data_IF_300624090307
#
_entry.id   IF_300624090307
#
_cell.length_a   1.000
_cell.length_b   1.000
_cell.length_c   1.000
_cell.angle_alpha   90.00
_cell.angle_beta   90.00
_cell.angle_gamma   90.00
#
_symmetry.space_group_name_H-M   'P 1'
#
loop_
_entity.id
_entity.type
_entity.pdbx_description
1 polymer ?
#
# COMPACT_ATOMS: atom_id res chain seq x y z
N UNK A 1 22.34 6.81 -7.83
CA UNK A 1 21.23 6.98 -6.97
C UNK A 1 19.97 7.70 -7.21
N UNK A 2 20.01 8.90 -7.48
CA UNK A 2 18.65 9.90 -7.67
C UNK A 2 17.89 9.41 -9.12
N UNK A 3 18.77 9.45 -10.20
CA UNK A 3 18.46 8.72 -11.51
C UNK A 3 18.23 7.23 -11.74
N UNK A 4 18.24 6.44 -10.39
CA UNK A 4 17.98 4.86 -10.19
C UNK A 4 17.10 5.05 -9.71
N UNK A 5 16.62 5.63 -8.70
CA UNK A 5 15.66 5.81 -8.18
C UNK A 5 14.49 6.36 -8.85
N UNK A 6 14.61 6.95 -9.68
CA UNK A 6 13.08 7.67 -10.99
C UNK A 6 13.36 6.92 -11.79
N UNK A 7 14.19 6.07 -12.23
CA UNK A 7 14.23 4.81 -13.24
C UNK A 7 12.96 3.55 -12.79
N UNK A 8 13.68 3.27 -11.62
CA UNK A 8 13.07 2.17 -10.83
C UNK A 8 11.47 2.04 -10.37
N UNK A 9 11.13 3.89 -10.43
CA UNK A 9 9.74 4.08 -9.71
C UNK A 9 9.17 4.38 -10.88
N UNK A 10 9.60 4.61 -12.46
CA UNK A 10 8.79 4.26 -13.55
C UNK A 10 8.82 2.33 -14.05
N UNK A 11 9.85 1.61 -13.70
CA UNK A 11 10.24 0.91 -14.17
C UNK A 11 9.01 -0.29 -13.14
N UNK A 12 8.66 0.16 -11.93
CA UNK A 12 7.72 -1.01 -11.31
C UNK A 12 6.55 -0.46 -11.50
N UNK A 13 6.48 0.58 -12.29
CA UNK A 13 4.55 1.05 -12.29
C UNK A 13 4.01 2.01 -10.68
N UNK A 14 5.42 2.43 -10.15
CA UNK A 14 4.53 2.62 -8.65
C UNK A 14 3.68 3.46 -8.60
N UNK A 15 3.06 4.50 -9.44
CA UNK A 15 2.25 5.13 -9.76
C UNK A 15 0.75 4.01 -9.42
N UNK A 16 0.80 3.11 -10.30
CA UNK A 16 -0.14 1.98 -10.34
C UNK A 16 -0.63 1.43 -8.94
N UNK A 17 0.56 0.67 -8.73
CA UNK A 17 0.30 0.32 -7.35
C UNK A 17 0.11 1.07 -6.26
N UNK A 18 1.04 2.28 -6.33
CA UNK A 18 0.28 3.30 -5.21
C UNK A 18 -1.42 3.35 -5.33
N UNK A 19 -1.91 3.44 -6.35
CA UNK A 19 -3.51 3.83 -6.96
C UNK A 19 -3.73 2.22 -6.43
N UNK A 20 -3.33 1.18 -6.62
CA UNK A 20 -4.02 -0.31 -6.10
C UNK A 20 -4.14 -0.42 -5.01
N UNK A 21 -3.00 0.28 -3.99
CA UNK A 21 -2.87 0.27 -2.62
C UNK A 21 -3.91 1.56 -2.27
N UNK A 22 -4.40 2.54 -2.98
CA UNK A 22 -5.10 3.68 -2.33
C UNK A 22 -6.46 3.11 -2.56
N UNK A 23 -7.05 2.80 -3.52
CA UNK A 23 -8.49 2.17 -4.01
C UNK A 23 -8.77 1.34 -2.81
N UNK A 24 -8.08 -0.08 -2.80
CA UNK A 24 -8.42 -1.16 -1.76
C UNK A 24 -8.34 -0.61 -0.13
N UNK A 25 -7.72 0.75 0.33
CA UNK A 25 -7.61 1.13 1.60
C UNK A 25 -8.80 1.95 1.63
N UNK A 26 -9.27 2.88 0.47
CA UNK A 26 -10.22 3.91 0.23
C UNK A 26 -11.57 2.53 0.25
N UNK A 27 -11.31 1.52 -0.19
CA UNK A 27 -13.04 0.81 -0.01
C UNK A 27 -12.86 0.36 1.66
N UNK A 28 -11.94 0.02 1.94
CA UNK A 28 -11.76 -0.72 3.38
C UNK A 28 -12.99 0.23 4.40
N UNK A 29 -12.41 1.90 4.43
CA UNK A 29 -12.61 2.55 5.31
C UNK A 29 -14.06 2.63 5.87
N UNK A 30 -15.08 2.66 4.70
CA UNK A 30 -16.63 2.96 5.48
C UNK A 30 -17.23 1.62 5.88
N UNK A 31 -17.08 0.40 5.03
CA UNK A 31 -17.10 -0.88 6.18
C UNK A 31 -16.32 -1.07 7.45
N UNK A 32 -15.62 -0.68 8.04
CA UNK A 32 -14.42 -0.52 9.10
C UNK A 32 -15.47 0.42 10.03
N UNK A 33 -15.68 1.46 9.74
CA UNK A 33 -15.85 2.97 10.36
C UNK A 33 -17.41 2.30 10.75
N UNK A 34 -18.34 1.48 10.15
CA UNK A 34 -19.69 0.80 10.57
C UNK A 34 -19.15 -0.15 11.63
N UNK A 35 -18.30 -0.99 11.15
CA UNK A 35 -18.13 -2.11 12.10
C UNK A 35 -17.63 -1.76 13.31
N UNK A 36 -16.86 -0.50 13.82
CA UNK A 36 -16.57 0.28 14.52
C UNK A 36 -17.66 0.37 16.23
N UNK A 37 -18.85 1.25 14.85
CA UNK A 37 -19.90 1.85 15.68
C UNK A 37 -20.82 0.37 16.10
N UNK A 38 -20.74 -0.49 15.12
CA UNK A 38 -21.65 -1.55 15.54
C UNK A 38 -21.05 -2.25 16.82
N UNK A 39 -19.98 -2.59 17.30
CA UNK A 39 -18.85 -3.13 17.84
C UNK A 39 -19.37 -2.10 19.30
N UNK A 40 -18.94 -0.68 19.29
CA UNK A 40 -19.13 0.01 20.46
C UNK A 40 -20.84 0.30 20.49
N UNK A 41 -21.99 0.02 19.49
CA UNK A 41 -23.46 -0.29 20.00
C UNK A 41 -23.43 -1.20 20.79
N UNK A 42 -22.95 -2.23 21.06
CA UNK A 42 -22.98 -3.53 21.53
C UNK A 42 -22.10 -3.42 22.75
N UNK A 43 -21.51 -2.92 23.11
CA UNK A 43 -20.04 -2.35 24.47
C UNK A 43 -21.40 -1.64 24.85
N UNK A 44 -22.33 -0.18 24.30
CA UNK A 44 -22.41 0.86 25.13
C UNK A 44 -23.95 0.05 25.53
N UNK A 45 -24.45 -0.74 24.80
CA UNK A 45 -25.89 -1.64 25.37
C UNK A 45 -25.47 -2.67 26.82
N UNK A 46 -24.32 -2.91 26.75
CA UNK A 46 -23.99 -3.77 27.60
C UNK A 46 -22.95 -3.18 29.02
N UNK A 47 -22.46 -1.82 28.88
CA UNK A 47 -21.69 -0.92 30.05
C UNK A 47 -22.66 0.21 30.42
N UNK A 48 -23.66 0.82 29.58
CA UNK A 48 -24.74 1.91 29.81
C UNK A 48 -23.85 3.05 30.00
N UNK A 49 -22.89 3.22 28.83
CA UNK A 49 -21.96 4.13 29.17
C UNK A 49 -22.05 5.60 27.87
N UNK A 50 -22.92 5.88 27.39
CA UNK A 50 -23.21 7.58 26.93
C UNK A 50 -22.55 8.14 25.65
N UNK A 51 -21.21 7.08 25.34
CA UNK A 51 -19.76 7.36 24.87
C UNK A 51 -20.66 7.86 23.46
N UNK A 52 -21.85 7.02 23.01
CA UNK A 52 -22.36 6.82 21.78
C UNK A 52 -22.48 8.25 20.88
N UNK A 53 -22.85 9.03 21.53
CA UNK A 53 -23.86 10.54 20.75
C UNK A 53 -22.41 11.07 20.11
N UNK A 54 -21.14 11.24 21.47
CA UNK A 54 -20.28 11.98 20.76
C UNK A 54 -19.34 11.46 19.15
N UNK A 55 -19.71 10.17 19.41
CA UNK A 55 -18.93 9.59 18.36
C UNK A 55 -19.87 9.64 17.09
N UNK A 56 -21.07 9.55 17.61
CA UNK A 56 -22.32 9.32 15.88
C UNK A 56 -22.12 11.21 15.73
N UNK A 57 -21.78 12.16 16.15
CA UNK A 57 -21.87 13.53 15.85
C UNK A 57 -20.75 13.77 14.96
N UNK A 58 -19.49 12.98 15.53
CA UNK A 58 -18.21 13.04 14.85
C UNK A 58 -18.02 12.23 13.81
N UNK A 59 -18.78 11.40 13.46
CA UNK A 59 -18.50 10.50 12.49
C UNK A 59 -19.73 11.20 10.92
N UNK A 60 -21.06 11.71 11.92
CA UNK A 60 -21.52 12.39 10.68
C UNK A 60 -21.16 13.36 10.23
N UNK A 61 -20.42 14.41 11.22
CA UNK A 61 -19.28 15.72 10.67
C UNK A 61 -18.39 15.13 9.54
N UNK A 62 -17.65 14.06 9.62
CA UNK A 62 -16.64 13.55 9.00
C UNK A 62 -17.57 12.92 7.55
N UNK A 63 -18.38 12.43 7.59
CA UNK A 63 -19.33 12.10 6.76
C UNK A 63 -19.86 13.50 5.69
N UNK A 64 -20.14 14.12 6.63
CA UNK A 64 -20.51 15.28 6.15
C UNK A 64 -19.30 16.27 5.00
N UNK A 65 -18.06 15.43 5.65
CA UNK A 65 -16.67 16.26 4.67
C UNK A 65 -16.66 15.59 3.91
N UNK A 66 -16.84 14.64 3.56
CA UNK A 66 -16.52 13.10 2.21
C UNK A 66 -18.06 13.24 1.83
N UNK A 67 -18.99 13.22 1.66
CA UNK A 67 -20.31 12.91 0.97
C UNK A 67 -20.65 14.17 1.34
N UNK A 68 -22.08 14.43 -0.46
CA UNK A 68 -23.09 15.19 -0.05
C UNK A 68 -24.33 15.15 1.01
N UNK A 69 -24.43 16.11 0.72
CA UNK A 69 -26.16 16.16 2.34
C UNK A 69 -27.45 14.98 1.60
N UNK A 70 -27.17 14.97 0.24
CA UNK A 70 -28.21 13.92 0.33
C UNK A 70 -27.39 12.60 0.54
N UNK A 71 -25.96 12.11 0.14
CA UNK A 71 -25.34 10.89 0.49
C UNK A 71 -25.54 10.56 1.76
N UNK A 72 -25.27 12.13 2.99
CA UNK A 72 -25.38 11.84 4.66
C UNK A 72 -26.91 11.36 4.62
N UNK A 73 -27.58 11.84 4.29
CA UNK A 73 -29.38 11.85 4.78
C UNK A 73 -29.93 10.40 4.06
N UNK A 74 -29.34 10.08 2.88
CA UNK A 74 -29.92 9.23 1.89
C UNK A 74 -29.53 7.81 2.31
N UNK A 75 -28.25 7.84 2.59
CA UNK A 75 -27.19 6.45 2.93
C UNK A 75 -26.91 6.80 4.12
N UNK A 76 -25.42 7.24 4.63
CA UNK A 76 -24.98 7.26 5.76
C UNK A 76 -26.13 7.00 7.42
N UNK A 77 -26.61 8.00 7.03
CA UNK A 77 -27.83 8.06 8.43
C UNK A 77 -28.59 6.91 8.76
N UNK A 78 -29.38 6.36 7.70
CA UNK A 78 -30.13 5.32 7.92
C UNK A 78 -29.29 4.02 7.94
N UNK A 79 -28.41 4.04 7.57
CA UNK A 79 -27.22 3.07 8.03
C UNK A 79 -26.45 3.02 9.43
N UNK A 80 -26.19 4.10 9.79
CA UNK A 80 -25.59 4.34 11.26
C UNK A 80 -27.28 4.18 12.22
N UNK A 81 -28.19 4.53 11.50
CA UNK A 81 -29.34 4.41 12.72
C UNK A 81 -29.52 3.08 12.49
N UNK A 82 -29.55 2.65 11.49
CA UNK A 82 -29.76 0.78 11.69
C UNK A 82 -28.98 -0.01 12.32
N UNK A 83 -27.14 0.17 12.07
CA UNK A 83 -26.34 -0.51 13.06
C UNK A 83 -26.54 -0.62 14.38
N UNK A 84 -26.51 1.37 15.03
CA UNK A 84 -26.83 1.38 16.33
C UNK A 84 -28.17 0.94 16.89
N UNK A 85 -29.51 0.61 16.63
CA UNK A 85 -30.33 0.04 16.67
C UNK A 85 -30.17 -1.49 17.02
N UNK A 86 -29.16 -2.33 16.67
CA UNK A 86 -28.71 -3.53 17.11
C UNK A 86 -29.35 -4.42 16.36
N UNK A 87 -29.99 -3.96 15.07
CA UNK A 87 -30.98 -4.78 14.19
C UNK A 87 -30.32 -5.60 13.26
N UNK A 88 -28.79 -5.46 12.92
CA UNK A 88 -28.34 -6.45 11.33
C UNK A 88 -26.60 -6.18 11.70
N UNK A 89 -26.75 -7.29 12.67
CA UNK A 89 -25.23 -8.03 13.08
C UNK A 89 -24.60 -8.72 11.97
N UNK A 90 -25.45 -9.21 11.14
CA UNK A 90 -25.14 -9.96 10.00
C UNK A 90 -24.38 -9.06 9.00
N UNK A 91 -25.07 -8.00 8.80
CA UNK A 91 -24.38 -6.44 7.93
C UNK A 91 -23.27 -6.06 8.71
N UNK A 92 -22.88 -5.65 9.83
CA UNK A 92 -22.22 -5.53 10.50
C UNK A 92 -20.93 -6.04 10.63
N UNK A 93 -21.08 -7.20 10.30
CA UNK A 93 -20.29 -8.38 10.50
C UNK A 93 -19.59 -9.06 9.05
N UNK A 94 -20.61 -8.70 7.95
CA UNK A 94 -20.33 -8.76 6.61
C UNK A 94 -19.56 -7.86 6.13
N UNK A 95 -19.58 -6.55 6.49
CA UNK A 95 -19.24 -5.20 6.42
C UNK A 95 -17.90 -5.62 6.85
N UNK A 96 -17.47 -5.82 7.88
CA UNK A 96 -15.76 -6.00 8.64
C UNK A 96 -15.33 -7.46 8.23
N UNK A 97 -15.79 -8.06 7.67
CA UNK A 97 -15.41 -9.02 7.15
C UNK A 97 -14.45 -8.51 5.33
N UNK A 98 -15.47 -7.88 4.64
CA UNK A 98 -14.95 -6.88 3.52
C UNK A 98 -13.96 -5.49 3.62
N UNK A 99 -14.22 -5.44 4.84
CA UNK A 99 -13.31 -4.48 5.09
C UNK A 99 -12.15 -4.97 5.42
N UNK A 100 -11.73 -5.92 6.23
CA UNK A 100 -10.76 -6.63 6.53
C UNK A 100 -9.78 -7.49 5.57
N UNK A 101 -10.40 -7.57 3.90
CA UNK A 101 -10.14 -8.48 2.75
C UNK A 101 -9.49 -6.88 2.37
N UNK A 102 -10.29 -5.85 2.15
CA UNK A 102 -9.59 -4.91 0.87
C UNK A 102 -8.12 -4.70 2.23
N UNK A 103 -8.89 -4.21 3.11
CA UNK A 103 -7.30 -3.17 4.06
C UNK A 103 -6.15 -4.44 3.82
N UNK A 104 -6.60 -5.83 4.34
CA UNK A 104 -5.45 -6.94 4.04
C UNK A 104 -4.60 -6.84 2.70
N UNK A 105 -5.61 -6.50 1.71
CA UNK A 105 -4.94 -6.23 0.13
C UNK A 105 -4.49 -4.97 -0.15
N UNK A 106 -4.88 -4.19 0.23
CA UNK A 106 -3.79 -2.56 0.36
C UNK A 106 -2.39 -2.99 0.86
N UNK A 107 -2.45 -3.47 2.12
CA UNK A 107 -1.10 -3.80 2.63
C UNK A 107 -0.57 -5.10 1.94
N UNK A 108 -1.16 -6.11 1.98
CA UNK A 108 -0.08 -6.28 0.44
C UNK A 108 0.47 -6.43 -0.70
N UNK A 109 -0.64 -5.24 -0.84
CA UNK A 109 0.58 -4.51 -2.25
C UNK A 109 1.86 -3.87 -1.93
N UNK A 110 2.04 -3.06 -0.46
CA UNK A 110 3.13 -2.57 -0.62
C UNK A 110 4.15 -3.89 0.15
N UNK A 111 3.49 -4.79 0.25
CA UNK A 111 4.44 -5.65 1.37
C UNK A 111 5.30 -6.94 -0.25
N UNK A 112 4.46 -7.03 -1.03
CA UNK A 112 4.69 -8.01 -2.55
C UNK A 112 5.40 -6.81 -3.47
N UNK A 113 4.87 -5.54 -3.49
CA UNK A 113 6.17 -4.40 -3.92
C UNK A 113 7.56 -4.30 -3.70
N UNK A 114 7.35 -4.07 -2.20
CA UNK A 114 8.88 -3.71 -1.45
C UNK A 114 9.36 -5.33 -1.77
N UNK A 115 9.16 -5.96 -1.41
CA UNK A 115 9.92 -7.47 -1.88
C UNK A 115 10.42 -7.63 -3.14
N UNK A 116 9.62 -7.12 -4.21
CA UNK A 116 10.29 -7.10 -5.46
C UNK A 116 10.94 -6.19 -5.59
N UNK A 117 11.31 -4.95 -5.46
CA UNK A 117 12.09 -4.09 -5.39
C UNK A 117 13.44 -4.24 -4.71
N UNK A 118 13.33 -5.24 -3.69
CA UNK A 118 14.68 -5.95 -3.57
C UNK A 118 15.52 -7.29 -4.05
N UNK A 119 14.36 -7.40 -4.98
CA UNK A 119 14.75 -8.53 -5.92
C UNK A 119 14.34 -9.91 -5.68
N UNK A 120 13.68 -10.09 -4.06
CA UNK A 120 13.26 -11.49 -3.32
C UNK A 120 11.75 -11.75 -3.50
N UNK A 121 11.25 -11.54 -4.15
CA UNK A 121 10.07 -11.97 -4.95
C UNK A 121 10.12 -13.95 -5.28
N UNK A 122 8.77 -14.43 -4.64
CA UNK A 122 8.93 -15.80 -4.60
C UNK A 122 9.58 -16.50 -3.71
N UNK A 123 10.10 -15.36 -2.73
CA UNK A 123 11.22 -16.39 -1.65
C UNK A 123 10.15 -16.95 -0.47
N UNK A 124 9.10 -15.99 0.25
CA UNK A 124 8.25 -16.06 1.13
C UNK A 124 7.03 -17.19 0.68
N UNK A 125 6.69 -17.03 -0.61
CA UNK A 125 5.26 -18.12 -0.79
C UNK A 125 4.45 -17.20 -0.98
N UNK A 126 3.16 -17.49 -1.63
CA UNK A 126 2.10 -16.34 -1.49
C UNK A 126 1.25 -17.13 -0.54
N UNK A 127 0.95 -17.39 0.45
CA UNK A 127 0.03 -17.89 1.52
C UNK A 127 1.08 -17.09 2.76
N UNK A 128 2.16 -17.31 3.06
CA UNK A 128 2.55 -16.64 3.87
C UNK A 128 2.95 -15.12 3.54
N UNK A 129 3.02 -14.39 2.62
CA UNK A 129 3.32 -13.17 2.58
C UNK A 129 1.12 -12.27 2.77
N UNK A 130 0.55 -13.42 1.90
CA UNK A 130 -1.14 -12.90 2.55
C UNK A 130 -1.17 -12.91 3.61
N UNK A 131 -0.99 -13.63 4.69
CA UNK A 131 -0.84 -14.43 6.08
C UNK A 131 -0.19 -12.73 7.07
N UNK A 132 0.97 -12.60 6.47
CA UNK A 132 1.74 -11.47 6.61
C UNK A 132 0.72 -9.95 6.97
N UNK A 133 0.56 -9.94 5.64
CA UNK A 133 -0.60 -8.68 5.14
C UNK A 133 -1.77 -8.62 5.92
N UNK A 134 -2.35 -9.41 6.08
CA UNK A 134 -3.71 -9.79 7.21
C UNK A 134 -3.05 -9.15 8.77
N UNK A 135 -1.98 -10.17 9.42
CA UNK A 135 -1.26 -9.56 9.94
C UNK A 135 -1.15 -8.21 10.43
N UNK A 136 -0.26 -7.51 9.73
CA UNK A 136 0.10 -6.20 9.62
C UNK A 136 -0.67 -5.58 9.23
N UNK A 137 -2.03 -5.28 8.82
CA UNK A 137 -3.54 -4.89 8.69
C UNK A 137 -4.28 -5.05 10.06
N UNK A 138 -4.38 -5.90 10.68
CA UNK A 138 -4.74 -6.03 12.07
C UNK A 138 -3.98 -5.21 12.85
N UNK A 139 -2.83 -5.05 13.22
CA UNK A 139 -1.86 -4.63 13.93
C UNK A 139 -1.82 -2.75 13.73
N UNK A 140 -2.23 -2.71 12.42
CA UNK A 140 -2.66 -0.99 11.66
C UNK A 140 -3.50 -0.39 12.29
N UNK A 141 -4.53 -1.25 12.36
CA UNK A 141 -6.05 -1.17 12.69
C UNK A 141 -6.11 -1.07 14.66
N UNK A 142 -5.27 -1.85 14.91
CA UNK A 142 -5.06 -1.68 16.20
C UNK A 142 -4.21 -0.39 16.45
N UNK A 143 -3.40 0.14 16.38
CA UNK A 143 -2.30 1.06 16.36
C UNK A 143 -3.07 2.20 16.28
N UNK A 144 -3.68 2.38 14.69
CA UNK A 144 -5.04 3.53 14.17
C UNK A 144 -5.91 3.56 15.10
N UNK A 145 -6.39 2.75 15.72
CA UNK A 145 -7.69 3.32 16.59
C UNK A 145 -7.42 3.78 17.65
N UNK A 146 -6.03 4.10 18.20
CA UNK A 146 -5.82 5.04 19.19
C UNK A 146 -5.18 5.92 18.61
N UNK A 147 -3.94 5.70 17.43
CA UNK A 147 -3.07 7.00 16.75
C UNK A 147 -3.67 8.14 15.67
N UNK A 148 -4.89 7.56 15.02
CA UNK A 148 -5.58 8.80 14.87
C UNK A 148 -7.10 9.37 15.22
N UNK A 149 -7.60 8.77 16.48
CA UNK A 149 -8.36 10.04 17.41
C UNK A 149 -7.41 10.52 17.75
N UNK A 150 -5.72 10.92 18.35
CA UNK A 150 -4.94 11.41 18.93
C UNK A 150 -4.31 12.59 17.92
N UNK A 151 -4.16 11.97 16.69
CA UNK A 151 -3.76 13.05 15.70
C UNK A 151 -5.16 13.82 15.54
N UNK A 152 -6.09 13.96 15.05
CA UNK A 152 -7.48 14.32 15.27
C UNK A 152 -7.67 15.35 16.28
N UNK A 153 -7.74 14.68 17.23
CA UNK A 153 -8.26 15.46 18.35
C UNK A 153 -6.98 16.68 18.44
N UNK A 154 -5.99 16.74 18.46
CA UNK A 154 -4.70 17.19 18.39
C UNK A 154 -4.11 17.54 20.04
N UNK A 155 -3.27 18.03 20.08
CA UNK A 155 -2.45 18.58 21.42
C UNK A 155 -3.56 18.86 22.75
N UNK A 156 -4.49 19.47 22.17
CA UNK A 156 -5.65 20.16 23.14
C UNK A 156 -6.30 19.04 23.97
N UNK A 157 -6.71 17.84 23.14
CA UNK A 157 -7.51 16.69 23.38
C UNK A 157 -6.40 15.89 24.42
N UNK A 158 -5.20 15.97 24.34
CA UNK A 158 -4.34 15.10 25.50
C UNK A 158 -4.19 15.91 26.68
N UNK A 159 -3.84 17.30 26.20
CA UNK A 159 -3.77 17.92 27.71
C UNK A 159 -5.38 18.04 28.51
N UNK A 160 -6.52 17.58 27.95
CA UNK A 160 -7.64 17.88 28.72
C UNK A 160 -7.28 16.06 30.03
N UNK A 161 -6.29 15.02 29.09
CA UNK A 161 -6.46 13.81 29.83
C UNK A 161 -5.35 13.35 31.12
N UNK A 162 -4.16 14.56 30.36
CA UNK A 162 -2.86 14.60 31.17
C UNK A 162 -2.79 16.13 31.66
N UNK A 163 -3.38 16.71 32.56
CA UNK A 163 -3.33 18.32 32.89
C UNK A 163 -2.41 18.99 33.71
N UNK A 164 -1.32 18.32 33.65
CA UNK A 164 -0.12 18.38 34.92
C UNK A 164 1.02 19.01 33.77
N UNK A 165 0.65 19.25 32.69
CA UNK A 165 1.67 19.28 31.85
C UNK A 165 1.52 19.58 30.18
N UNK A 166 0.53 20.62 29.97
CA UNK A 166 0.18 21.22 29.01
C UNK A 166 1.51 21.42 27.87
N UNK A 167 1.76 22.70 28.42
CA UNK A 167 3.19 22.91 27.80
C UNK A 167 3.93 21.77 27.34
N UNK A 168 4.43 20.70 28.02
CA UNK A 168 5.32 19.93 27.66
C UNK A 168 4.23 18.67 26.63
N UNK A 169 3.09 18.76 26.72
CA UNK A 169 2.28 17.76 25.85
C UNK A 169 1.92 18.24 24.09
N UNK A 170 2.10 20.01 24.55
CA UNK A 170 1.96 20.57 23.12
C UNK A 170 3.71 20.46 22.77
N UNK A 171 4.64 20.62 23.14
CA UNK A 171 6.30 20.69 22.56
C UNK A 171 6.49 18.89 22.47
N UNK A 172 6.33 18.22 22.97
CA UNK A 172 6.27 16.79 23.03
C UNK A 172 5.38 15.67 21.70
N UNK A 173 4.23 16.40 21.35
CA UNK A 173 3.29 15.62 20.59
C UNK A 173 3.85 15.58 19.14
N UNK A 174 4.54 16.54 18.57
CA UNK A 174 4.76 16.33 17.04
C UNK A 174 5.96 15.38 16.97
N UNK A 175 7.04 15.41 17.67
CA UNK A 175 8.32 14.77 18.01
C UNK A 175 7.84 13.48 17.84
N UNK A 176 6.76 12.80 18.96
CA UNK A 176 6.26 11.85 19.27
C UNK A 176 5.70 11.10 18.06
N UNK A 177 5.00 12.15 17.18
CA UNK A 177 4.02 11.80 16.45
C UNK A 177 5.02 11.62 15.01
N UNK A 178 6.21 11.96 14.80
CA UNK A 178 7.16 12.03 13.79
C UNK A 178 7.94 10.38 14.39
N UNK A 179 8.43 10.67 14.82
CA UNK A 179 9.22 9.06 15.56
C UNK A 179 8.14 7.96 15.96
N UNK A 180 6.75 7.76 16.35
CA UNK A 180 5.82 6.82 15.54
C UNK A 180 5.58 6.51 14.30
N UNK A 181 5.49 8.02 13.69
CA UNK A 181 5.89 7.58 11.87
C UNK A 181 6.65 6.64 11.27
N UNK A 182 7.92 7.50 11.73
CA UNK A 182 9.30 6.36 11.27
C UNK A 182 9.56 4.85 11.57
N UNK A 183 9.08 4.97 13.35
CA UNK A 183 9.40 3.45 13.34
C UNK A 183 8.12 2.99 12.73
N UNK A 184 6.85 3.13 12.48
CA UNK A 184 6.04 2.35 11.84
C UNK A 184 6.19 2.26 10.29
N UNK A 185 7.22 3.11 9.72
CA UNK A 185 7.08 3.27 8.39
C UNK A 185 8.45 1.66 8.30
N UNK A 186 9.22 2.11 9.01
CA UNK A 186 10.90 1.43 9.17
C UNK A 186 10.58 -0.07 9.43
N UNK A 187 9.24 -0.28 10.62
CA UNK A 187 8.75 -1.89 10.50
C UNK A 187 7.86 -2.59 9.47
N UNK A 188 7.05 -1.32 8.51
CA UNK A 188 6.84 -1.85 7.63
C UNK A 188 7.52 -2.16 6.43
N UNK A 189 9.05 -1.71 6.13
CA UNK A 189 9.93 -1.78 5.40
C UNK A 189 10.40 -3.12 5.53
N UNK A 190 10.69 -3.41 6.92
CA UNK A 190 11.90 -4.36 7.28
C UNK A 190 11.23 -5.69 7.57
N UNK A 191 9.57 -5.98 7.76
CA UNK A 191 9.10 -6.72 7.86
C UNK A 191 8.28 -7.51 6.26
N UNK A 192 8.48 -6.32 5.53
CA UNK A 192 8.14 -6.75 4.15
C UNK A 192 9.24 -7.52 3.55
N UNK A 193 10.57 -7.46 3.71
CA UNK A 193 11.30 -8.04 3.54
C UNK A 193 11.79 -9.40 3.92
N UNK A 194 11.74 -10.39 3.52
CA UNK A 194 11.81 -12.04 3.92
C UNK A 194 13.12 -12.50 4.82
N UNK A 195 14.12 -11.51 4.44
CA UNK A 195 15.28 -11.75 5.11
C UNK A 195 15.89 -10.64 5.91
N UNK A 196 16.23 -11.04 7.17
CA UNK A 196 16.84 -10.13 7.90
C UNK A 196 18.00 -9.27 7.95
N UNK A 197 18.10 -7.78 8.07
CA UNK A 197 18.90 -6.90 7.46
C UNK A 197 18.44 -6.62 9.17
N UNK A 198 19.59 -5.59 9.82
CA UNK A 198 19.40 -4.71 10.87
C UNK A 198 18.18 -3.49 10.36
N UNK A 199 17.59 -3.26 11.26
CA UNK A 199 16.32 -2.51 11.30
C UNK A 199 16.44 -1.03 10.96
N UNK A 200 17.91 -0.21 11.21
CA UNK A 200 18.46 0.70 11.04
C UNK A 200 18.61 0.76 9.41
N UNK A 201 18.95 0.01 9.01
CA UNK A 201 19.17 0.29 7.45
C UNK A 201 17.61 0.47 6.53
N UNK A 202 16.44 0.32 7.30
CA UNK A 202 15.60 0.39 6.58
C UNK A 202 14.99 2.06 6.93
N UNK A 203 15.46 3.10 7.90
CA UNK A 203 15.59 4.20 8.58
C UNK A 203 15.33 5.59 7.44
N UNK A 204 16.36 5.33 6.47
CA UNK A 204 16.38 6.33 5.65
C UNK A 204 15.11 6.82 4.55
N UNK A 205 14.70 5.35 4.14
CA UNK A 205 13.62 5.18 2.92
C UNK A 205 12.23 5.59 3.84
N UNK A 206 12.16 5.29 5.06
CA UNK A 206 11.19 5.75 6.19
C UNK A 206 11.30 7.70 6.28
N UNK A 207 12.49 7.88 6.01
CA UNK A 207 12.27 10.01 6.35
C UNK A 207 12.45 9.86 4.96
N UNK A 208 12.52 9.66 3.79
CA UNK A 208 12.29 10.18 2.79
C UNK A 208 10.77 10.05 2.02
N UNK A 209 10.56 8.54 2.56
CA UNK A 209 8.73 8.73 2.48
C UNK A 209 8.11 9.70 3.54
N UNK A 210 8.45 10.03 4.66
CA UNK A 210 8.03 11.03 5.78
C UNK A 210 7.75 12.57 4.70
N UNK A 211 8.88 12.99 4.27
CA UNK A 211 9.45 14.14 3.68
C UNK A 211 8.22 13.93 2.13
N UNK A 212 8.49 13.13 1.52
CA UNK A 212 7.41 12.93 0.58
C UNK A 212 5.81 13.00 0.44
N UNK A 213 5.74 12.60 1.66
CA UNK A 213 3.77 12.73 2.44
C UNK A 213 3.66 13.75 2.82
N UNK A 214 4.97 14.55 3.32
CA UNK A 214 4.41 15.98 4.16
C UNK A 214 4.35 16.93 2.25
N UNK A 215 5.06 16.98 1.69
CA UNK A 215 5.50 17.70 0.16
C UNK A 215 4.02 17.45 -0.32
N UNK A 216 3.90 16.34 -0.67
CA UNK A 216 2.97 15.73 -1.40
C UNK A 216 1.48 15.93 -0.60
N UNK A 217 1.16 15.88 0.44
CA UNK A 217 0.07 16.66 1.12
C UNK A 217 -0.21 17.81 0.83
N UNK A 218 1.19 18.82 1.18
CA UNK A 218 1.01 20.25 0.72
C UNK A 218 0.83 20.70 -0.54
N UNK A 219 1.32 19.65 -1.43
CA UNK A 219 0.75 20.43 -3.13
C UNK A 219 -0.45 19.70 -3.10
N UNK A 220 -0.67 18.67 -2.61
CA UNK A 220 -2.86 18.23 -2.86
C UNK A 220 -3.57 19.00 -1.95
N UNK A 221 -2.95 19.84 -0.94
CA UNK A 221 -3.75 20.84 -0.31
C UNK A 221 -3.58 22.11 -1.61
N UNK A 222 -2.74 22.75 -1.86
CA UNK A 222 -2.60 23.41 -3.22
C UNK A 222 -3.90 23.17 -3.62
N UNK A 223 -3.80 21.81 -4.50
CA UNK A 223 -4.60 21.81 -5.11
C UNK A 223 -6.27 21.49 -5.19
N UNK A 224 -6.37 21.12 -4.21
CA UNK A 224 -7.52 20.93 -3.79
C UNK A 224 -8.22 22.34 -3.12
N UNK A 225 -7.53 23.28 -2.75
CA UNK A 225 -7.96 24.56 -2.41
C UNK A 225 -8.18 25.87 -3.38
N UNK A 226 -7.25 25.14 -4.83
CA UNK A 226 -7.57 25.76 -6.00
C UNK A 226 -8.57 25.39 -7.04
N UNK A 227 -9.00 23.58 -7.06
CA UNK A 227 -10.10 23.10 -7.59
C UNK A 227 -11.09 22.64 -7.50
N UNK A 228 -11.55 23.10 -6.21
CA UNK A 228 -11.94 21.94 -5.15
C UNK A 228 -13.17 22.74 -4.16
N UNK A 229 -12.48 23.83 -3.97
CA UNK A 229 -13.33 24.83 -2.71
C UNK A 229 -13.91 26.01 -3.88
N UNK A 230 -14.37 25.84 -5.39
CA UNK A 230 -14.83 26.73 -6.18
C UNK A 230 -16.49 26.31 -5.89
N UNK A 231 -17.08 26.47 -7.43
CA UNK A 231 -18.40 25.85 -7.60
C UNK A 231 -18.16 24.86 -8.42
N UNK A 232 -17.72 23.52 -7.88
CA UNK A 232 -16.83 22.28 -8.61
C UNK A 232 -17.81 22.19 -9.68
N UNK A 233 -17.44 21.96 -10.48
CA UNK A 233 -18.77 20.93 -11.76
C UNK A 233 -18.67 18.99 -10.69
N UNK A 234 -17.74 18.61 -10.09
CA UNK A 234 -17.56 17.74 -8.82
C UNK A 234 -18.29 17.36 -7.94
N UNK A 235 -18.96 18.67 -7.28
CA UNK A 235 -20.17 18.82 -6.31
C UNK A 235 -19.51 17.36 -5.55
N UNK A 236 -21.06 16.64 -5.25
CA UNK A 236 -20.94 15.40 -3.77
C UNK A 236 -19.42 14.50 -4.21
N UNK A 237 -18.71 14.66 -5.72
CA UNK A 237 -17.65 13.48 -5.41
C UNK A 237 -16.62 14.14 -5.46
N UNK A 238 -16.50 15.43 -4.87
CA UNK A 238 -15.57 16.12 -4.74
C UNK A 238 -14.44 15.81 -3.51
N UNK A 239 -15.47 14.94 -2.32
CA UNK A 239 -14.50 14.77 -1.41
C UNK A 239 -14.11 13.41 -1.19
N UNK A 240 -14.94 12.42 -1.56
CA UNK A 240 -14.30 11.06 -1.76
C UNK A 240 -13.04 10.89 -2.84
N UNK A 241 -12.79 11.99 -4.01
CA UNK A 241 -11.84 12.06 -4.71
C UNK A 241 -10.61 12.53 -4.17
N UNK A 242 -11.05 13.68 -2.88
CA UNK A 242 -9.98 13.76 -2.55
C UNK A 242 -9.05 13.16 -1.33
N UNK A 243 -10.32 12.16 -1.20
CA UNK A 243 -9.70 11.39 0.10
C UNK A 243 -8.63 10.28 -0.88
N UNK A 244 -9.31 10.02 -1.55
CA UNK A 244 -8.21 8.89 -2.80
C UNK A 244 -7.20 9.81 -2.90
N UNK A 245 -7.36 10.65 -3.48
CA UNK A 245 -5.56 11.09 -4.08
C UNK A 245 -5.05 11.09 -2.67
N UNK A 246 -5.20 11.30 -1.50
CA UNK A 246 -5.07 12.08 -0.01
C UNK A 246 -3.87 10.36 -0.22
N UNK A 247 -4.89 9.29 0.10
CA UNK A 247 -4.23 8.02 0.57
C UNK A 247 -3.25 7.96 -1.09
N UNK A 248 -4.10 8.05 -2.39
CA UNK A 248 -2.41 7.79 -2.99
C UNK A 248 -1.35 8.29 -3.02
N UNK A 249 -1.25 9.78 -2.80
CA UNK A 249 -0.26 10.31 -2.18
C UNK A 249 0.82 9.69 -1.30
N UNK A 250 0.44 9.55 -0.29
CA UNK A 250 0.57 8.80 0.59
C UNK A 250 0.92 7.02 0.64
N UNK A 251 -0.12 6.42 -0.15
CA UNK A 251 0.88 5.48 -1.03
C UNK A 251 2.15 5.43 -1.45
N UNK A 252 1.89 6.60 -2.48
CA UNK A 252 3.17 6.75 -3.43
C UNK A 252 4.44 6.85 -2.48
N UNK A 253 4.14 8.10 -1.52
CA UNK A 253 5.31 8.40 -0.69
C UNK A 253 5.85 7.24 0.12
N UNK A 254 5.17 6.26 0.67
CA UNK A 254 5.71 5.14 1.18
C UNK A 254 6.36 4.34 0.23
N UNK A 255 5.75 4.04 -1.19
CA UNK A 255 6.69 2.99 -1.88
C UNK A 255 8.00 3.87 -2.62
N UNK A 256 7.74 5.22 -2.54
CA UNK A 256 9.17 5.81 -2.87
C UNK A 256 10.55 5.61 -1.97
N UNK A 257 10.02 6.24 -0.54
CA UNK A 257 11.05 5.72 0.89
C UNK A 257 11.20 4.04 0.40
N UNK A 258 10.66 2.92 -0.05
CA UNK A 258 10.82 1.67 -0.14
C UNK A 258 12.06 1.32 -1.11
N UNK A 259 11.38 1.98 -2.50
CA UNK A 259 12.19 2.50 -3.41
C UNK A 259 13.76 2.71 -3.07
N UNK A 260 13.89 4.09 -2.24
CA UNK A 260 15.29 4.03 -1.87
C UNK A 260 15.99 3.38 -0.60
N UNK A 261 15.41 2.42 -0.30
CA UNK A 261 15.84 1.58 0.64
C UNK A 261 16.17 0.65 0.12
N UNK A 262 15.44 0.00 -1.00
CA UNK A 262 16.55 -1.27 -1.90
C UNK A 262 17.22 -0.83 -2.71
N UNK A 263 17.03 0.69 -2.75
CA UNK A 263 18.40 1.18 -4.24
C UNK A 263 19.49 1.35 -3.31
N UNK A 264 19.76 1.56 -2.19
CA UNK A 264 20.59 1.68 -1.15
C UNK A 264 21.28 0.37 -0.45
N UNK A 265 20.34 -0.86 -0.98
CA UNK A 265 20.69 -2.06 -0.53
C UNK A 265 21.40 -2.89 -1.71
N UNK A 266 20.71 -2.55 -2.57
CA UNK A 266 21.89 -2.29 -4.03
C UNK A 266 23.25 -2.23 -4.14
N UNK A 267 23.21 -0.89 -3.58
CA UNK A 267 24.89 -0.28 -3.48
C UNK A 267 25.60 -0.55 -2.44
N UNK A 268 25.08 -0.95 -1.27
CA UNK A 268 25.83 -1.67 -0.03
C UNK A 268 24.50 -2.74 0.53
N UNK A 269 25.07 -3.72 0.17
CA UNK A 269 24.22 -5.21 0.44
C UNK A 269 24.77 -5.27 1.92
N UNK A 270 23.62 -5.64 2.20
CA UNK A 270 23.45 -6.52 3.91
C UNK A 270 23.63 -8.29 3.44
N UNK A 271 24.87 -8.60 3.89
CA UNK A 271 25.36 -10.02 3.44
C UNK A 271 23.74 -11.27 2.92
N UNK A 272 22.75 -10.77 4.58
CA UNK A 272 21.62 -11.37 4.04
C UNK A 272 20.70 -11.57 2.96
N UNK A 273 20.66 -10.14 2.61
CA UNK A 273 19.80 -9.57 1.20
C UNK A 273 20.46 -9.85 -0.24
N UNK A 274 21.86 -9.76 0.18
CA UNK A 274 23.01 -10.53 -1.12
C UNK A 274 22.54 -11.87 -1.52
N UNK A 275 23.19 -12.62 -0.31
CA UNK A 275 23.05 -14.13 -0.34
C UNK A 275 21.35 -14.48 -0.77
N UNK A 276 20.10 -14.24 -0.58
CA UNK A 276 19.36 -14.88 -0.69
C UNK A 276 18.68 -13.99 -2.26
N UNK A 277 19.25 -13.04 -2.71
CA UNK A 277 19.15 -12.39 -3.93
C UNK A 277 19.96 -13.21 -5.05
N UNK A 278 21.10 -13.65 -5.11
CA UNK A 278 21.43 -14.53 -5.54
C UNK A 278 21.30 -15.95 -5.51
N UNK A 279 20.95 -16.52 -4.66
CA UNK A 279 20.11 -18.10 -4.47
C UNK A 279 18.50 -17.96 -5.39
N UNK A 280 18.03 -16.50 -5.29
CA UNK A 280 16.85 -16.56 -5.58
C UNK A 280 17.04 -16.44 -7.53
N UNK A 281 17.90 -15.76 -8.29
CA UNK A 281 18.38 -15.59 -9.20
C UNK A 281 18.68 -17.16 -10.02
N UNK A 282 19.47 -18.10 -8.69
CA UNK A 282 19.85 -19.31 -9.36
C UNK A 282 18.45 -20.30 -9.98
N UNK A 283 17.87 -20.02 -8.95
CA UNK A 283 16.38 -20.69 -9.07
C UNK A 283 15.74 -20.12 -10.07
N UNK A 284 15.58 -19.17 -10.56
CA UNK A 284 15.07 -18.63 -11.45
C UNK A 284 15.44 -18.87 -12.87
N UNK A 285 17.24 -18.78 -13.08
CA UNK A 285 17.67 -19.06 -14.54
C UNK A 285 17.26 -20.91 -14.05
N UNK A 286 17.46 -21.81 -13.21
CA UNK A 286 17.02 -23.12 -13.39
C UNK A 286 15.35 -23.63 -14.10
N UNK A 287 14.86 -22.58 -13.52
CA UNK A 287 13.48 -23.07 -13.97
C UNK A 287 13.44 -22.73 -15.69
N UNK A 288 13.86 -21.43 -15.89
CA UNK A 288 13.89 -20.90 -17.37
C UNK A 288 14.91 -22.04 -17.90
N UNK A 289 15.45 -22.57 -17.64
CA UNK A 289 16.61 -23.29 -18.23
C UNK A 289 15.23 -24.77 -18.52
N UNK A 290 15.05 -25.30 -17.38
CA UNK A 290 14.36 -26.51 -17.62
C UNK A 290 12.54 -26.20 -18.31
N UNK A 291 12.23 -24.75 -18.39
CA UNK A 291 10.97 -24.45 -19.46
C UNK A 291 11.75 -24.78 -20.68
N UNK A 292 12.98 -23.78 -20.98
CA UNK A 292 13.38 -24.02 -22.19
C UNK A 292 13.36 -25.80 -23.15
N UNK A 293 14.01 -26.57 -21.93
CA UNK A 293 14.12 -27.65 -21.85
C UNK A 293 13.07 -28.31 -22.42
N UNK A 294 12.06 -28.09 -21.51
CA UNK A 294 10.95 -28.86 -21.80
C UNK A 294 9.64 -28.13 -23.49
N UNK A 295 10.11 -26.64 -23.51
CA UNK A 295 9.48 -26.22 -24.95
C UNK A 295 10.05 -26.60 -25.91
N UNK A 296 11.77 -27.11 -25.73
CA UNK A 296 12.59 -27.88 -26.86
C UNK A 296 11.84 -29.54 -27.10
N UNK A 297 11.78 -30.04 -25.81
CA UNK A 297 11.38 -31.53 -26.25
C UNK A 297 9.80 -31.63 -26.83
N UNK A 298 8.93 -30.93 -25.94
CA UNK A 298 7.50 -30.83 -26.81
C UNK A 298 7.57 -30.48 -28.15
N UNK A 299 8.46 -30.35 -29.19
CA UNK A 299 8.24 -30.18 -30.35
C UNK A 299 7.58 -28.68 -30.73
N UNK A 300 7.62 -27.69 -29.57
CA UNK A 300 6.59 -26.42 -29.97
C UNK A 300 7.59 -25.74 -30.39
N UNK A 301 8.65 -25.65 -31.11
CA UNK A 301 9.54 -25.35 -32.12
C UNK A 301 9.15 -25.62 -33.41
N UNK A 302 7.79 -25.58 -33.54
CA UNK A 302 7.42 -25.34 -35.17
C UNK A 302 7.78 -23.85 -35.76
N UNK A 303 8.70 -23.70 -36.26
CA UNK A 303 8.77 -22.19 -36.96
C UNK A 303 7.70 -21.57 -37.53
N UNK A 304 6.31 -22.17 -37.83
CA UNK A 304 5.15 -21.96 -38.14
C UNK A 304 4.67 -21.91 -37.42
N UNK A 305 4.55 -22.16 -35.95
CA UNK A 305 3.25 -22.20 -35.09
C UNK A 305 2.57 -20.94 -35.13
N UNK A 306 1.22 -20.78 -35.28
CA UNK A 306 0.97 -19.45 -35.26
C UNK A 306 0.57 -19.27 -34.00
N UNK A 307 0.81 -17.82 -33.87
CA UNK A 307 1.09 -17.37 -32.72
C UNK A 307 -0.21 -17.27 -32.29
N UNK A 308 -0.67 -17.96 -30.63
CA UNK A 308 -1.85 -17.93 -30.12
C UNK A 308 -2.41 -16.54 -29.93
N UNK A 309 -1.82 -15.55 -30.16
CA UNK A 309 -1.83 -14.16 -30.21
C UNK A 309 -1.83 -13.92 -31.56
N UNK A 310 -2.92 -13.38 -31.65
CA UNK A 310 -3.53 -12.22 -33.56
C UNK A 310 -2.25 -11.19 -33.22
N UNK A 311 -1.52 -11.41 -34.37
CA UNK A 311 -0.20 -10.46 -34.45
C UNK A 311 -0.94 -9.17 -34.60
N UNK A 312 -2.34 -8.45 -34.51
CA UNK A 312 -2.49 -7.33 -33.97
C UNK A 312 -2.60 -6.92 -32.67
N UNK A 313 -2.60 -7.65 -31.94
CA UNK A 313 -2.16 -7.22 -30.31
C UNK A 313 -0.70 -6.97 -29.50
N UNK A 314 0.57 -7.38 -30.70
CA UNK A 314 1.58 -7.00 -30.48
C UNK A 314 2.43 -5.62 -30.80
N UNK A 315 1.25 -5.00 -31.42
CA UNK A 315 1.47 -3.36 -31.89
C UNK A 315 1.01 -2.81 -30.58
N UNK A 316 0.56 -2.94 -29.73
CA UNK A 316 -0.20 -2.65 -28.31
C UNK A 316 0.46 -2.70 -26.95
N UNK A 317 1.65 -3.82 -26.87
CA UNK A 317 1.95 -4.17 -26.21
C UNK A 317 3.95 -3.25 -26.11
N UNK A 318 4.54 -2.54 -24.99
CA UNK A 318 5.47 -2.30 -24.88
C UNK A 318 6.31 -3.22 -24.95
N UNK A 319 7.46 -2.64 -25.39
CA UNK A 319 9.10 -3.52 -26.13
C UNK A 319 9.72 -4.56 -24.91
N UNK A 320 9.43 -4.84 -24.06
CA UNK A 320 10.00 -6.20 -22.49
C UNK A 320 10.20 -7.04 -22.97
N UNK A 321 10.09 -7.79 -24.81
CA UNK A 321 10.38 -9.27 -24.95
C UNK A 321 11.76 -9.71 -24.99
N UNK A 322 11.72 -10.52 -23.85
CA UNK A 322 13.01 -11.36 -23.99
C UNK A 322 13.64 -11.96 -24.97
N UNK A 323 12.33 -12.04 -26.51
CA UNK A 323 12.71 -12.49 -27.25
C UNK A 323 13.81 -11.60 -28.18
N UNK A 324 13.86 -10.25 -28.32
CA UNK A 324 14.20 -9.47 -28.71
C UNK A 324 15.89 -9.64 -28.36
N UNK A 325 16.23 -9.57 -27.34
CA UNK A 325 17.70 -9.77 -25.91
C UNK A 325 17.68 -11.20 -26.87
N UNK A 326 17.34 -12.06 -26.58
CA UNK A 326 17.73 -13.66 -27.15
C UNK A 326 17.78 -13.53 -28.99
N UNK A 327 17.59 -12.59 -29.65
CA UNK A 327 17.92 -12.24 -31.10
C UNK A 327 19.07 -11.97 -30.92
N UNK A 328 19.33 -10.70 -30.14
CA UNK A 328 20.94 -9.76 -30.09
C UNK A 328 21.79 -10.68 -29.64
N UNK A 329 21.68 -11.60 -28.40
CA UNK A 329 22.39 -12.56 -28.43
C UNK A 329 23.37 -13.26 -29.07
N UNK A 330 21.87 -14.05 -29.70
CA UNK A 330 22.67 -14.86 -31.11
C UNK A 330 23.32 -14.24 -32.26
N UNK A 331 23.22 -13.49 -32.85
CA UNK A 331 23.87 -12.88 -33.64
C UNK A 331 25.07 -12.53 -32.92
N UNK A 332 25.56 -11.63 -31.83
CA UNK A 332 26.43 -11.27 -31.53
C UNK A 332 27.81 -12.47 -31.43
N UNK A 333 27.90 -14.05 -31.56
CA UNK A 333 28.38 -15.23 -31.65
C UNK A 333 28.63 -16.34 -32.60
N UNK A 334 29.79 -16.14 -33.80
CA UNK A 334 30.13 -16.24 -34.80
C UNK A 334 30.21 -18.19 -34.55
N UNK A 335 29.85 -18.94 -35.05
CA UNK A 335 29.78 -20.52 -35.03
C UNK A 335 31.51 -20.71 -34.95
N UNK A 336 32.17 -21.35 -34.00
CA UNK A 336 33.52 -22.19 -34.06
C UNK A 336 32.97 -23.26 -35.03
N UNK A 337 34.54 -22.98 -36.25
CA UNK A 337 34.57 -24.52 -37.12
C UNK A 337 34.90 -25.39 -36.45
N UNK A 338 34.78 -26.85 -36.42
CA UNK A 338 35.15 -28.23 -36.07
C UNK A 338 36.49 -28.42 -36.56
N UNK A 339 37.80 -28.13 -36.23
CA UNK A 339 38.58 -28.51 -36.86
C UNK A 339 38.59 -30.14 -36.96
N UNK A 340 38.72 -30.39 -38.20
CA UNK A 340 38.96 -31.58 -38.90
C UNK A 340 40.29 -32.42 -39.04
N UNK A 341 40.37 -33.67 -38.53
CA UNK A 341 41.64 -34.08 -38.49
C UNK A 341 42.81 -34.50 -39.80
#
# INVERSE_FOLDING_TARGET
MLKDTVNSCMEYRILGLAAEAAFFTLLSVPPLLLSIIGLLGYVDMWTGADTIQSLRANILDASRAVLSDRGVHEIAEPILHDVMKGGRVDVISLGFLFALWSGSRAVNVFIDTITVMYGLDGVRGIVKTRLLAFALFVVALLIGSVALPLMVAGPDAVVRVVPWSATVVQVLYWPVVIVLSIVFLTTLYHVSVPVRSPWIEDVPGALVALGMWVLGSFLLRIYLTSTVEGPTIYGSLAAPVAVLLWIGVSAFAVLVGAAVNAAIDRVWPAAATAAAREANERLRQAQVAEYVARAAASGAADPDMPSEFPERWSRFLPPEDVTARLRAHAKATPPQRPEDS
#
